data_IF_690231230625
#
_entry.id   IF_690231230625
#
_cell.length_a   1.000
_cell.length_b   1.000
_cell.length_c   1.000
_cell.angle_alpha   90.00
_cell.angle_beta   90.00
_cell.angle_gamma   90.00
#
_symmetry.space_group_name_H-M   'P 1'
#
loop_
_entity.id
_entity.type
_entity.pdbx_description
1 polymer ?
#
# COMPACT_ATOMS: atom_id res chain seq x y z
N UNK A 1 -29.79 29.75 -35.28
CA UNK A 1 -30.25 29.78 -33.57
C UNK A 1 -29.61 28.45 -33.50
N UNK A 2 -29.13 27.50 -33.34
CA UNK A 2 -28.36 27.38 -32.14
C UNK A 2 -26.54 26.51 -32.39
N UNK A 3 -25.83 26.52 -31.94
CA UNK A 3 -24.70 25.83 -32.39
C UNK A 3 -23.96 25.30 -30.79
N UNK A 4 -24.10 23.75 -30.88
CA UNK A 4 -24.17 23.12 -29.66
C UNK A 4 -22.13 23.15 -30.15
N UNK A 5 -21.91 23.62 -28.83
CA UNK A 5 -20.32 23.53 -28.77
C UNK A 5 -20.02 22.59 -27.55
N UNK A 6 -19.38 21.66 -28.22
CA UNK A 6 -18.76 20.68 -27.94
C UNK A 6 -17.56 20.78 -27.20
N UNK A 7 -17.50 20.45 -26.01
CA UNK A 7 -16.18 20.69 -25.32
C UNK A 7 -15.77 19.15 -25.54
N UNK A 8 -14.55 19.15 -26.56
CA UNK A 8 -13.67 17.84 -26.41
C UNK A 8 -13.17 17.82 -24.45
N UNK A 9 -13.52 17.08 -23.97
CA UNK A 9 -12.27 16.61 -22.22
C UNK A 9 -11.44 15.78 -23.10
N UNK A 10 -10.26 16.58 -23.00
CA UNK A 10 -8.89 16.03 -23.16
C UNK A 10 -8.57 15.15 -21.78
N UNK A 11 -8.49 14.01 -22.39
CA UNK A 11 -8.17 12.62 -21.59
C UNK A 11 -6.82 13.28 -21.40
N UNK A 12 -6.23 13.45 -19.81
CA UNK A 12 -4.29 13.58 -19.60
C UNK A 12 -3.84 12.18 -19.30
N UNK A 13 -3.64 11.89 -20.61
CA UNK A 13 -2.53 10.64 -20.48
C UNK A 13 -1.42 11.05 -19.48
N UNK A 14 -1.84 10.44 -18.59
CA UNK A 14 -0.07 9.95 -18.02
C UNK A 14 0.47 9.26 -18.22
N UNK A 15 1.77 10.16 -19.04
CA UNK A 15 3.29 9.36 -19.16
C UNK A 15 3.82 8.64 -18.11
N UNK A 16 3.58 7.30 -18.60
CA UNK A 16 4.46 6.55 -17.42
C UNK A 16 5.92 6.49 -17.61
N UNK A 17 6.32 7.34 -16.24
CA UNK A 17 7.96 6.96 -16.09
C UNK A 17 8.83 5.99 -16.02
N UNK A 18 9.25 5.31 -16.95
CA UNK A 18 9.83 4.10 -16.95
C UNK A 18 11.44 4.51 -16.39
N UNK A 19 12.25 4.93 -15.60
CA UNK A 19 13.30 4.40 -14.61
C UNK A 19 14.10 3.33 -15.28
N UNK A 20 15.77 3.73 -15.86
CA UNK A 20 16.01 2.29 -16.66
C UNK A 20 16.57 1.47 -15.26
N UNK A 21 16.94 0.53 -15.50
CA UNK A 21 17.37 -0.40 -14.81
C UNK A 21 18.37 -0.97 -14.29
N UNK A 22 19.02 -0.43 -12.80
CA UNK A 22 20.31 -0.03 -12.53
C UNK A 22 20.55 -1.10 -11.31
N UNK A 23 21.80 -1.45 -11.78
CA UNK A 23 22.09 -2.64 -11.01
C UNK A 23 22.35 -2.71 -9.48
N UNK A 24 22.06 -4.30 -8.76
CA UNK A 24 22.30 -4.26 -7.66
C UNK A 24 23.19 -4.68 -6.84
N UNK A 25 23.43 -3.83 -6.07
CA UNK A 25 24.19 -3.15 -5.24
C UNK A 25 24.04 -3.99 -3.80
N UNK A 26 24.74 -5.02 -3.17
CA UNK A 26 24.59 -5.60 -1.70
C UNK A 26 25.18 -4.73 -1.03
N UNK A 27 24.50 -4.51 0.31
CA UNK A 27 24.92 -3.72 1.53
C UNK A 27 23.98 -3.70 2.45
N UNK A 28 24.13 -3.35 3.83
CA UNK A 28 23.82 -3.51 4.86
C UNK A 28 22.69 -2.35 5.12
N UNK A 29 23.14 -1.71 4.57
CA UNK A 29 22.13 0.11 4.40
C UNK A 29 20.81 -0.07 3.84
N UNK A 30 19.71 0.59 4.22
CA UNK A 30 18.63 0.29 4.30
C UNK A 30 18.17 0.81 2.65
N UNK A 31 18.02 -0.28 1.45
CA UNK A 31 18.53 -0.21 -0.08
C UNK A 31 17.12 0.96 -0.67
N UNK A 32 16.78 1.76 0.06
CA UNK A 32 15.83 2.87 -0.79
C UNK A 32 15.58 4.00 0.25
N UNK A 33 16.04 4.19 1.27
CA UNK A 33 15.95 5.75 2.59
C UNK A 33 16.81 6.73 1.64
N UNK A 34 16.52 7.69 1.11
CA UNK A 34 17.62 9.24 0.78
C UNK A 34 16.89 9.97 1.77
N UNK A 35 18.05 10.91 2.46
CA UNK A 35 17.97 12.28 2.86
C UNK A 35 17.16 12.79 2.20
N UNK A 36 16.50 13.80 2.68
CA UNK A 36 15.84 14.60 1.48
C UNK A 36 16.39 16.24 1.91
N UNK A 37 17.39 16.46 0.54
CA UNK A 37 17.64 17.55 0.23
C UNK A 37 17.25 18.96 0.59
N UNK A 38 16.08 19.04 -0.03
CA UNK A 38 15.25 20.33 -0.25
C UNK A 38 14.45 20.17 1.33
N UNK A 39 14.59 20.15 2.49
CA UNK A 39 13.71 19.88 3.93
C UNK A 39 14.85 20.81 4.72
N UNK A 40 14.84 22.16 4.57
CA UNK A 40 15.88 23.10 5.07
C UNK A 40 15.08 23.59 6.62
N UNK A 41 14.69 22.97 7.10
CA UNK A 41 13.51 23.42 8.19
C UNK A 41 13.47 22.72 9.28
N UNK A 42 14.43 21.65 9.63
CA UNK A 42 14.16 20.91 11.07
C UNK A 42 15.40 20.74 11.99
N UNK A 43 15.58 20.53 13.16
CA UNK A 43 16.08 19.89 14.12
C UNK A 43 16.59 18.21 13.93
N UNK A 44 15.85 17.73 12.90
CA UNK A 44 15.54 16.18 12.59
C UNK A 44 15.99 16.13 11.10
N UNK A 45 16.73 15.08 11.04
CA UNK A 45 17.10 14.42 9.32
C UNK A 45 15.47 14.00 9.11
N UNK A 46 15.07 13.92 7.65
CA UNK A 46 13.95 13.82 6.85
C UNK A 46 15.02 12.63 6.31
N UNK A 47 13.74 11.43 6.38
CA UNK A 47 13.84 10.39 5.41
C UNK A 47 12.75 10.42 4.88
N UNK A 48 13.34 10.15 2.85
CA UNK A 48 12.45 10.01 2.43
C UNK A 48 12.59 8.30 1.58
N UNK A 49 11.14 8.03 1.23
CA UNK A 49 10.98 6.41 0.80
C UNK A 49 10.20 6.55 -0.02
N UNK A 50 10.33 5.62 -1.40
CA UNK A 50 9.44 5.70 -2.40
C UNK A 50 8.92 4.33 -2.55
N UNK A 51 7.94 3.87 -2.50
CA UNK A 51 7.03 2.80 -2.47
C UNK A 51 5.29 2.83 -3.49
N UNK A 52 5.37 1.56 -3.93
CA UNK A 52 4.02 1.85 -5.20
C UNK A 52 2.52 1.75 -4.06
N UNK A 53 2.80 1.54 -3.12
CA UNK A 53 1.71 1.56 -2.29
C UNK A 53 2.38 1.13 -0.49
N UNK A 54 1.23 2.12 0.43
CA UNK A 54 1.85 1.81 1.70
C UNK A 54 0.69 1.70 2.50
N UNK A 55 0.98 0.57 3.58
CA UNK A 55 -0.28 0.16 4.11
C UNK A 55 0.25 0.77 5.66
N UNK A 56 -0.91 1.13 6.62
CA UNK A 56 -0.34 1.48 7.49
C UNK A 56 -1.11 1.03 8.84
N UNK A 57 -0.93 0.10 9.20
CA UNK A 57 -1.65 -0.47 10.35
C UNK A 57 -1.20 -2.01 10.18
N UNK A 58 -0.44 -3.39 11.10
CA UNK A 58 -0.39 -4.76 10.73
C UNK A 58 -1.54 -5.70 11.51
N UNK A 59 -2.43 -5.26 11.55
CA UNK A 59 -3.69 -6.14 11.86
C UNK A 59 -3.43 -6.86 11.03
N UNK A 60 -5.10 -7.81 11.08
CA UNK A 60 -5.43 -8.69 10.14
C UNK A 60 -5.61 -8.11 8.69
N UNK A 61 -6.52 -6.92 8.65
CA UNK A 61 -6.95 -6.40 7.59
C UNK A 61 -5.48 -5.76 7.02
N UNK A 62 -4.46 -4.97 7.90
CA UNK A 62 -3.46 -4.52 7.08
C UNK A 62 -2.35 -5.87 6.62
N UNK A 63 -2.19 -6.76 7.15
CA UNK A 63 -1.01 -7.89 6.65
C UNK A 63 -1.94 -8.63 5.59
N UNK A 64 -2.93 -8.89 5.67
CA UNK A 64 -3.92 -9.33 4.07
C UNK A 64 -3.72 -8.24 3.04
N UNK A 65 -4.07 -7.08 3.22
CA UNK A 65 -3.82 -5.97 2.15
C UNK A 65 -2.34 -6.05 1.53
N UNK A 66 -1.20 -5.46 2.37
CA UNK A 66 0.16 -6.27 2.63
C UNK A 66 0.85 -6.95 1.23
N UNK A 67 0.06 -8.33 2.17
CA UNK A 67 0.36 -9.41 1.08
C UNK A 67 -0.55 -9.52 -0.11
N UNK A 68 -1.06 -9.34 -0.55
CA UNK A 68 -2.24 -8.93 -1.66
C UNK A 68 -1.72 -8.25 -2.63
N UNK A 69 -0.92 -7.27 -2.40
CA UNK A 69 0.18 -6.35 -3.08
C UNK A 69 1.03 -6.60 -3.31
N UNK A 70 1.96 -7.31 -2.65
CA UNK A 70 3.11 -7.89 -2.76
C UNK A 70 3.34 -9.06 -3.96
N UNK A 71 2.11 -10.05 -3.66
CA UNK A 71 1.74 -11.05 -4.54
C UNK A 71 1.40 -10.62 -6.01
N UNK A 72 0.64 -9.22 -6.08
CA UNK A 72 0.56 -8.57 -7.29
C UNK A 72 1.55 -8.25 -7.61
N UNK A 73 3.08 -8.13 -7.36
CA UNK A 73 4.44 -7.31 -7.76
C UNK A 73 4.29 -6.38 -7.58
N UNK A 74 3.51 -5.49 -6.84
CA UNK A 74 3.65 -4.06 -6.14
C UNK A 74 4.85 -4.21 -4.93
N UNK A 75 5.64 -2.76 -5.09
CA UNK A 75 6.32 -2.36 -4.23
C UNK A 75 5.71 -1.90 -2.85
N UNK A 76 5.23 -2.67 -1.96
CA UNK A 76 4.58 -1.90 -0.83
C UNK A 76 5.30 -1.77 0.35
N UNK A 77 5.08 -1.18 1.67
CA UNK A 77 5.79 -0.88 2.12
C UNK A 77 4.34 -1.14 3.82
N UNK A 78 4.67 -1.88 4.82
CA UNK A 78 3.59 -1.91 6.02
C UNK A 78 4.68 -1.66 7.53
N UNK A 79 3.53 -0.17 7.61
CA UNK A 79 4.56 0.34 8.87
C UNK A 79 3.06 0.35 9.88
N UNK A 80 3.98 0.04 10.63
CA UNK A 80 3.04 -0.31 12.36
C UNK A 80 4.11 0.24 13.70
N UNK A 81 2.84 0.57 14.60
CA UNK A 81 3.85 0.69 15.98
C UNK A 81 3.97 -0.30 16.51
N UNK A 82 3.08 -1.44 17.07
CA UNK A 82 3.65 -2.63 17.71
C UNK A 82 3.91 -3.63 16.87
N UNK A 83 4.75 -4.48 17.27
CA UNK A 83 5.04 -5.90 16.26
C UNK A 83 4.03 -6.15 15.73
N UNK A 84 3.65 -6.73 14.55
CA UNK A 84 2.35 -7.47 13.74
C UNK A 84 1.50 -7.80 14.68
N UNK A 85 1.98 -9.48 15.18
CA UNK A 85 1.37 -10.00 16.50
C UNK A 85 0.99 -9.58 17.77
N UNK A 86 1.15 -8.18 17.67
CA UNK A 86 0.45 -7.41 18.94
C UNK A 86 -0.29 -6.64 18.74
N UNK A 87 -1.07 -6.31 17.47
CA UNK A 87 -1.94 -5.77 16.97
C UNK A 87 -3.26 -6.45 17.68
N UNK A 88 -4.36 -5.70 17.91
CA UNK A 88 -5.84 -5.96 18.42
C UNK A 88 -6.45 -7.04 18.04
N UNK A 89 -6.38 -6.91 17.00
CA UNK A 89 -7.01 -8.38 16.09
C UNK A 89 -6.54 -9.62 16.24
N UNK A 90 -5.24 -9.76 17.58
CA UNK A 90 -4.69 -10.96 18.32
C UNK A 90 -5.63 -11.11 19.64
N UNK A 91 -6.30 -10.53 20.04
CA UNK A 91 -7.42 -10.42 21.28
C UNK A 91 -9.20 -10.91 20.72
N UNK A 92 -9.11 -11.27 18.90
CA UNK A 92 -10.14 -11.78 18.79
C UNK A 92 -10.53 -13.39 19.49
N UNK A 93 -11.50 -13.63 19.66
CA UNK A 93 -12.27 -15.02 19.96
C UNK A 93 -13.36 -16.18 19.40
N UNK A 94 -14.23 -14.85 19.24
CA UNK A 94 -15.52 -15.82 18.56
C UNK A 94 -14.94 -16.11 17.29
N UNK A 95 -14.90 -15.62 16.01
CA UNK A 95 -14.52 -16.00 14.57
C UNK A 95 -14.68 -15.37 13.79
N UNK A 96 -14.44 -16.05 12.60
CA UNK A 96 -15.04 -15.37 11.33
C UNK A 96 -16.73 -15.86 10.73
N UNK A 97 -17.32 -15.17 10.38
CA UNK A 97 -19.08 -15.52 10.04
C UNK A 97 -18.87 -15.96 8.74
N UNK A 98 -19.28 -16.92 7.74
CA UNK A 98 -19.45 -17.00 6.08
C UNK A 98 -20.20 -17.82 6.42
N UNK A 99 -21.23 -18.00 4.98
CA UNK A 99 -22.32 -18.86 4.53
C UNK A 99 -21.33 -20.47 3.58
N UNK A 100 -20.85 -21.02 4.46
CA UNK A 100 -19.74 -22.02 4.04
C UNK A 100 -20.86 -23.35 4.10
N UNK A 101 -21.77 -23.77 4.75
CA UNK A 101 -22.84 -24.64 4.39
C UNK A 101 -22.29 -25.80 5.94
N UNK A 102 -21.42 -25.83 6.62
CA UNK A 102 -20.59 -27.01 6.80
C UNK A 102 -21.08 -27.73 8.12
N UNK A 103 -22.33 -27.35 8.59
CA UNK A 103 -23.06 -28.02 9.82
C UNK A 103 -24.23 -27.84 9.33
N UNK A 104 -24.94 -26.93 8.43
CA UNK A 104 -26.49 -27.25 8.06
C UNK A 104 -26.18 -26.01 6.59
N UNK A 105 -27.67 -26.46 5.55
CA UNK A 105 -27.43 -25.57 4.74
C UNK A 105 -27.67 -24.29 5.12
N UNK A 106 -26.94 -23.25 4.48
CA UNK A 106 -26.58 -21.78 4.48
C UNK A 106 -27.25 -21.21 3.52
N UNK A 107 -27.65 -19.37 3.39
CA UNK A 107 -27.14 -18.53 2.52
C UNK A 107 -26.95 -17.53 3.05
N UNK A 108 -26.43 -16.44 2.44
CA UNK A 108 -26.25 -15.21 2.66
C UNK A 108 -27.38 -13.81 2.96
N UNK A 109 -27.78 -13.83 1.54
CA UNK A 109 -29.26 -13.39 0.82
C UNK A 109 -29.82 -12.97 1.75
#
# INVERSE_FOLDING_TARGET
MSKALQRSISCAQRFFNSSPSASKVVTTNPIRAREAKSWSAGKYPLIEHEYDAVVIGAGGAGLRAAFGLAKAGFKTACITKPFPTRSHTVAAQGGINAALGNMTEDDWR
#
